data_IF_613977749425
#
_entry.id   IF_613977749425
#
_cell.length_a   1.000
_cell.length_b   1.000
_cell.length_c   1.000
_cell.angle_alpha   90.00
_cell.angle_beta   90.00
_cell.angle_gamma   90.00
#
_symmetry.space_group_name_H-M   'P 1'
#
loop_
_entity.id
_entity.type
_entity.pdbx_description
1 polymer ?
#
# COMPACT_ATOMS: atom_id res chain seq x y z
N UNK A 1 -19.06 29.82 -7.76
CA UNK A 1 -18.63 29.42 -6.22
C UNK A 1 -18.72 28.75 -5.86
N UNK A 2 -17.43 28.52 -5.28
CA UNK A 2 -16.84 26.78 -4.85
C UNK A 2 -17.95 26.73 -3.13
N UNK A 3 -17.90 25.29 -3.22
CA UNK A 3 -18.74 25.30 -1.67
C UNK A 3 -17.79 25.30 -0.41
N UNK A 4 -18.18 25.87 0.63
CA UNK A 4 -17.56 25.87 1.95
C UNK A 4 -17.14 24.73 1.91
N UNK A 5 -15.58 24.25 2.35
CA UNK A 5 -14.96 22.99 2.75
C UNK A 5 -15.90 22.54 3.73
N UNK A 6 -16.49 21.56 3.19
CA UNK A 6 -17.07 20.45 4.48
C UNK A 6 -15.48 20.18 5.35
N UNK A 7 -15.69 19.78 6.04
CA UNK A 7 -15.05 19.17 7.43
C UNK A 7 -14.98 17.45 6.67
N UNK A 8 -13.94 16.90 6.41
CA UNK A 8 -13.83 15.43 6.37
C UNK A 8 -14.03 14.88 7.51
N UNK A 9 -14.91 14.11 7.65
CA UNK A 9 -15.09 13.57 9.23
C UNK A 9 -14.44 12.76 9.65
N UNK A 10 -13.60 12.96 11.09
CA UNK A 10 -12.46 12.46 11.66
C UNK A 10 -12.38 11.05 11.27
N UNK A 11 -14.30 10.33 11.75
CA UNK A 11 -14.21 8.79 11.85
C UNK A 11 -14.12 8.22 10.89
N UNK A 12 -14.19 8.79 9.28
CA UNK A 12 -13.44 8.22 7.98
C UNK A 12 -12.31 7.54 8.57
N UNK A 13 -11.01 8.55 8.79
CA UNK A 13 -9.80 7.73 9.18
C UNK A 13 -9.64 6.93 10.09
N UNK A 14 -10.44 6.96 11.07
CA UNK A 14 -10.43 6.13 12.04
C UNK A 14 -10.78 5.11 11.61
N UNK A 15 -11.73 5.17 10.86
CA UNK A 15 -12.09 3.81 10.39
C UNK A 15 -11.52 2.90 9.19
N UNK A 16 -11.00 3.66 8.48
CA UNK A 16 -9.53 3.34 7.25
C UNK A 16 -8.42 3.02 8.14
N UNK A 17 -8.15 3.32 9.74
CA UNK A 17 -7.10 3.34 9.93
C UNK A 17 -7.50 1.76 10.95
N UNK A 18 -8.61 1.34 11.32
CA UNK A 18 -9.44 -0.02 12.05
C UNK A 18 -8.53 -0.87 11.22
N UNK A 19 -9.57 -0.56 9.53
CA UNK A 19 -9.81 -2.17 8.29
C UNK A 19 -7.90 -1.69 8.19
N UNK A 20 -6.86 -0.91 7.90
CA UNK A 20 -5.54 -1.15 7.78
C UNK A 20 -5.03 -2.24 9.15
N UNK A 21 -5.34 -2.01 9.97
CA UNK A 21 -4.72 -2.04 11.27
C UNK A 21 -5.33 -4.56 11.61
N UNK A 22 -6.52 -4.15 11.45
CA UNK A 22 -7.18 -5.70 11.32
C UNK A 22 -6.29 -6.36 9.78
N UNK A 23 -6.14 -5.93 8.78
CA UNK A 23 -5.14 -6.48 7.54
C UNK A 23 -3.70 -6.81 8.20
N UNK A 24 -3.10 -5.32 8.90
CA UNK A 24 -1.67 -5.31 8.84
C UNK A 24 -1.36 -6.80 10.12
N UNK A 25 -2.15 -6.78 10.92
CA UNK A 25 -2.05 -7.94 12.52
C UNK A 25 -1.71 -8.98 11.45
N UNK A 26 -1.91 -9.78 10.75
CA UNK A 26 -1.89 -11.21 9.93
C UNK A 26 -0.51 -11.45 10.16
N UNK A 27 0.80 -10.55 9.49
CA UNK A 27 1.62 -11.30 8.68
C UNK A 27 3.06 -10.74 9.45
N UNK A 28 2.94 -9.67 10.40
CA UNK A 28 4.17 -9.34 11.26
C UNK A 28 5.00 -9.87 12.72
N UNK A 29 3.65 -10.39 13.35
CA UNK A 29 3.55 -11.16 14.60
C UNK A 29 4.98 -11.95 15.03
N UNK A 30 5.92 -11.69 15.35
CA UNK A 30 6.36 -12.78 16.31
C UNK A 30 5.70 -13.93 16.86
N UNK A 31 6.42 -15.06 16.49
CA UNK A 31 5.38 -16.28 17.69
C UNK A 31 5.57 -16.34 18.61
N UNK A 32 4.55 -15.73 19.31
CA UNK A 32 4.83 -15.53 20.78
C UNK A 32 3.84 -14.45 21.04
N UNK A 33 3.88 -13.16 20.83
CA UNK A 33 2.66 -11.92 21.31
C UNK A 33 1.66 -11.86 20.83
N UNK A 34 0.91 -12.12 22.02
CA UNK A 34 -0.68 -11.84 21.32
C UNK A 34 -0.72 -10.69 21.32
N UNK A 35 -2.25 -10.29 20.53
CA UNK A 35 -2.65 -8.55 20.31
C UNK A 35 -2.98 -8.92 21.98
N UNK A 36 -3.68 -9.58 22.97
CA UNK A 36 -3.77 -8.77 24.36
C UNK A 36 -2.63 -8.56 25.14
N UNK A 37 -1.48 -8.94 24.61
CA UNK A 37 -0.34 -8.47 25.73
C UNK A 37 0.24 -7.12 25.16
N UNK A 38 -0.28 -6.46 24.20
CA UNK A 38 0.49 -5.58 23.27
C UNK A 38 -0.62 -3.88 24.32
N UNK A 39 -1.87 -4.26 24.90
CA UNK A 39 -2.83 -3.57 25.34
C UNK A 39 -2.30 -3.48 27.12
N UNK A 40 -2.02 -4.68 27.44
CA UNK A 40 -2.78 -4.85 28.88
C UNK A 40 -0.75 -4.68 29.31
N UNK A 41 -0.62 -3.32 29.93
CA UNK A 41 0.48 -3.17 31.03
C UNK A 41 0.54 -3.61 31.91
N UNK A 42 1.73 -4.56 32.06
CA UNK A 42 2.10 -5.53 32.66
C UNK A 42 1.20 -6.27 34.30
N UNK A 43 0.68 -6.70 34.49
CA UNK A 43 0.60 -7.73 35.88
C UNK A 43 0.43 -8.93 35.25
N UNK A 44 1.90 -9.62 36.35
CA UNK A 44 1.98 -10.90 36.23
C UNK A 44 1.10 -11.73 36.77
N UNK A 45 0.56 -12.38 36.91
CA UNK A 45 -0.51 -13.70 37.57
C UNK A 45 -1.66 -13.73 37.61
N UNK A 46 -2.77 -14.65 37.19
CA UNK A 46 -3.26 -15.74 37.82
C UNK A 46 -3.71 -16.39 36.41
N UNK A 47 -3.58 -17.61 36.82
CA UNK A 47 -4.45 -18.72 35.99
C UNK A 47 -6.24 -18.25 36.85
N UNK A 48 -7.20 -18.52 35.27
CA UNK A 48 -8.88 -18.90 35.81
C UNK A 48 -9.32 -19.27 34.71
N UNK A 49 -9.31 -20.79 34.31
CA UNK A 49 -10.27 -22.14 33.89
C UNK A 49 -11.54 -21.66 33.37
N UNK A 50 -11.93 -22.53 32.35
CA UNK A 50 -12.70 -22.23 31.16
C UNK A 50 -13.74 -21.63 31.43
N UNK A 51 -15.09 -21.00 30.81
CA UNK A 51 -16.36 -20.79 30.56
C UNK A 51 -16.50 -20.50 29.15
N UNK A 52 -17.66 -21.39 28.44
CA UNK A 52 -17.59 -21.26 27.00
C UNK A 52 -18.23 -19.51 26.77
N UNK A 53 -18.11 -19.45 25.61
CA UNK A 53 -17.70 -18.66 24.78
C UNK A 53 -19.43 -17.40 24.88
N UNK A 54 -19.47 -15.98 24.67
CA UNK A 54 -19.81 -15.39 24.35
C UNK A 54 -20.83 -14.13 25.73
N UNK A 55 -19.56 -13.74 26.80
CA UNK A 55 -20.13 -12.32 26.74
C UNK A 55 -20.34 -11.33 25.52
N UNK A 56 -21.20 -11.03 24.83
CA UNK A 56 -21.22 -9.80 23.92
C UNK A 56 -21.13 -8.86 24.75
N UNK A 57 -20.02 -7.60 24.79
CA UNK A 57 -19.73 -6.98 25.48
C UNK A 57 -21.13 -5.51 25.94
N UNK A 58 -21.19 -4.95 27.18
CA UNK A 58 -22.62 -4.13 27.09
C UNK A 58 -22.55 -3.03 26.26
N UNK A 59 -21.33 -3.09 25.65
CA UNK A 59 -20.92 -2.02 24.92
C UNK A 59 -21.31 -2.46 23.25
N UNK A 60 -21.24 -3.76 22.92
CA UNK A 60 -22.07 -4.08 21.94
C UNK A 60 -23.29 -4.17 21.47
N UNK A 61 -24.09 -4.36 22.59
CA UNK A 61 -25.47 -4.89 22.74
C UNK A 61 -25.91 -3.05 22.62
N UNK A 62 -25.25 -2.03 23.31
CA UNK A 62 -25.51 -0.89 23.10
C UNK A 62 -25.63 -0.47 21.52
N UNK A 63 -24.34 -0.47 21.12
CA UNK A 63 -24.05 -0.33 19.47
C UNK A 63 -24.99 -1.01 19.10
N UNK A 64 -25.84 -2.15 18.77
CA UNK A 64 -26.35 -3.14 17.99
C UNK A 64 -27.90 -2.31 18.17
N UNK A 65 -28.53 -1.98 19.59
CA UNK A 65 -29.90 -1.08 19.48
C UNK A 65 -29.78 -0.10 19.11
N UNK A 66 -28.43 0.58 19.21
CA UNK A 66 -28.04 2.03 18.25
C UNK A 66 -28.49 1.58 17.06
N UNK A 67 -27.37 1.05 15.84
CA UNK A 67 -27.86 0.52 14.56
C UNK A 67 -29.04 0.13 14.35
N UNK A 68 -29.72 -0.55 15.07
CA UNK A 68 -31.10 -0.84 14.27
C UNK A 68 -32.18 0.56 15.04
N UNK A 69 -31.85 1.66 15.38
CA UNK A 69 -32.28 2.79 15.65
C UNK A 69 -32.28 3.50 13.94
N UNK A 70 -31.12 3.57 13.65
CA UNK A 70 -30.80 4.03 12.55
C UNK A 70 -31.11 3.34 11.69
N UNK A 71 -31.54 1.98 11.00
CA UNK A 71 -31.94 1.23 10.09
C UNK A 71 -33.25 2.00 10.13
N UNK A 72 -34.63 1.97 11.41
CA UNK A 72 -35.53 2.30 11.36
C UNK A 72 -35.77 3.62 10.74
N UNK A 73 -34.66 4.81 10.94
CA UNK A 73 -34.67 5.56 10.31
C UNK A 73 -34.62 5.54 8.85
N UNK A 74 -33.64 4.57 8.55
CA UNK A 74 -33.37 4.40 7.06
C UNK A 74 -34.62 3.63 6.46
N UNK A 75 -35.35 2.72 6.70
CA UNK A 75 -36.92 1.86 6.53
C UNK A 75 -37.98 3.35 6.15
N UNK A 76 -37.77 5.00 6.45
CA UNK A 76 -38.42 5.52 6.50
C UNK A 76 -38.10 6.48 5.24
N UNK A 77 -36.37 6.72 5.89
CA UNK A 77 -35.65 7.96 4.82
C UNK A 77 -34.73 7.12 4.30
N UNK A 78 -34.80 6.56 3.11
CA UNK A 78 -33.78 5.26 2.91
C UNK A 78 -32.86 6.10 2.48
N UNK A 79 -32.19 7.65 2.08
CA UNK A 79 -31.40 8.22 1.72
C UNK A 79 -30.82 9.06 2.56
N UNK A 80 -31.74 8.65 3.98
CA UNK A 80 -30.88 9.76 4.98
C UNK A 80 -29.57 9.56 5.16
N UNK A 81 -28.97 10.56 4.78
CA UNK A 81 -26.74 10.30 5.23
C UNK A 81 -26.66 10.12 5.84
N UNK A 82 -27.23 10.80 6.88
CA UNK A 82 -26.51 11.44 8.86
C UNK A 82 -26.96 9.60 9.45
N UNK A 83 -28.43 9.06 8.74
CA UNK A 83 -28.73 7.70 9.41
C UNK A 83 -27.44 6.52 8.35
N UNK A 84 -27.26 6.77 7.38
CA UNK A 84 -26.35 6.04 6.79
C UNK A 84 -25.05 6.24 7.16
N UNK A 85 -24.43 7.11 7.57
CA UNK A 85 -22.94 7.71 8.10
C UNK A 85 -22.80 6.56 9.36
N UNK A 86 -23.88 6.83 9.86
CA UNK A 86 -23.81 6.90 11.46
C UNK A 86 -23.76 5.17 11.56
N UNK A 87 -24.62 4.10 10.62
CA UNK A 87 -24.90 2.97 10.88
C UNK A 87 -23.51 2.05 10.05
N UNK A 88 -23.28 3.04 9.12
CA UNK A 88 -21.65 2.17 8.38
C UNK A 88 -20.64 2.52 9.58
N UNK A 89 -20.65 3.77 10.52
CA UNK A 89 -19.76 3.82 11.50
C UNK A 89 -19.64 2.39 13.10
N UNK A 90 -20.88 2.35 12.91
CA UNK A 90 -21.37 1.64 13.99
C UNK A 90 -20.79 0.14 13.71
N UNK A 91 -20.94 -0.61 12.46
CA UNK A 91 -21.00 -1.61 11.81
C UNK A 91 -19.37 -2.03 11.70
N UNK A 92 -19.02 -0.84 11.13
CA UNK A 92 -17.09 -1.21 10.99
C UNK A 92 -17.02 -0.91 12.59
N UNK A 93 -17.21 -0.12 13.11
CA UNK A 93 -16.49 -0.11 14.56
C UNK A 93 -16.60 -1.55 15.44
N UNK A 94 -17.87 -2.44 14.99
CA UNK A 94 -18.52 -4.03 15.47
C UNK A 94 -17.39 -4.60 14.74
N UNK A 95 -17.11 -4.41 13.44
CA UNK A 95 -16.03 -5.22 12.94
C UNK A 95 -17.14 -5.71 11.64
N UNK A 96 -18.32 -5.49 11.74
CA UNK A 96 -19.07 -6.22 10.69
C UNK A 96 -19.10 -5.66 9.62
N UNK A 97 -17.89 -5.89 8.77
CA UNK A 97 -17.39 -5.59 7.14
C UNK A 97 -18.56 -5.98 6.30
N UNK A 98 -19.38 -6.84 6.40
CA UNK A 98 -20.36 -7.71 5.56
C UNK A 98 -21.29 -6.78 5.69
N UNK A 99 -21.95 -6.67 6.83
CA UNK A 99 -23.46 -5.69 7.25
C UNK A 99 -23.26 -4.35 7.05
N UNK A 100 -21.82 -3.58 7.03
CA UNK A 100 -21.55 -2.36 6.06
C UNK A 100 -21.49 -2.08 4.76
N UNK A 101 -21.26 -2.91 4.33
CA UNK A 101 -21.19 -3.04 2.94
C UNK A 101 -21.68 -2.42 1.72
N UNK A 102 -22.98 -3.32 2.66
CA UNK A 102 -24.38 -2.66 1.58
C UNK A 102 -24.93 -1.11 1.70
N UNK A 103 -24.83 -0.56 3.27
CA UNK A 103 -24.73 0.44 3.86
C UNK A 103 -23.82 1.57 2.93
N UNK A 104 -22.67 1.11 2.83
CA UNK A 104 -21.33 2.29 2.34
C UNK A 104 -21.56 2.13 0.52
N UNK A 105 -21.82 1.29 0.37
CA UNK A 105 -22.51 1.23 -1.08
C UNK A 105 -23.45 3.11 -1.47
N UNK A 106 -24.56 2.57 -0.55
CA UNK A 106 -25.74 3.60 -0.52
C UNK A 106 -24.48 5.17 -0.16
N UNK A 107 -23.99 4.95 0.37
CA UNK A 107 -23.37 6.45 0.87
C UNK A 107 -22.38 6.56 0.06
N UNK A 108 -21.33 5.99 -0.68
CA UNK A 108 -20.33 6.65 -1.47
C UNK A 108 -20.98 6.66 -3.09
N UNK A 109 -22.76 6.42 -3.33
CA UNK A 109 -23.46 6.86 -4.17
C UNK A 109 -23.58 8.07 -3.95
N UNK A 110 -24.59 8.33 -2.80
CA UNK A 110 -24.83 9.97 -2.03
C UNK A 110 -23.99 11.01 -2.40
N UNK A 111 -22.98 10.08 -1.92
CA UNK A 111 -21.74 11.64 -1.64
C UNK A 111 -20.35 11.13 -2.71
N UNK A 112 -21.11 11.56 -3.61
CA UNK A 112 -20.39 10.72 -4.74
C UNK A 112 -18.93 11.96 -5.10
N UNK A 113 -18.88 12.98 -4.50
CA UNK A 113 -17.86 14.34 -3.98
C UNK A 113 -17.26 14.06 -3.37
N UNK A 114 -17.32 13.04 -2.20
CA UNK A 114 -16.55 12.44 -0.99
C UNK A 114 -15.48 11.00 -1.71
N UNK A 115 -14.81 10.85 -2.07
CA UNK A 115 -13.76 9.68 -2.33
C UNK A 115 -13.50 8.90 -1.28
N UNK A 116 -13.57 9.07 -0.19
CA UNK A 116 -13.05 8.58 1.23
C UNK A 116 -14.04 7.67 1.42
N UNK A 117 -15.34 8.08 1.49
CA UNK A 117 -16.00 6.58 1.38
C UNK A 117 -16.19 5.52 0.29
N UNK A 118 -15.53 6.03 -1.07
CA UNK A 118 -15.65 5.04 -1.95
C UNK A 118 -13.88 4.46 -1.15
N UNK A 119 -13.22 4.54 -0.90
CA UNK A 119 -11.93 4.19 -0.41
C UNK A 119 -12.25 3.03 0.54
N UNK A 120 -12.95 3.63 1.38
CA UNK A 120 -13.32 2.93 2.48
C UNK A 120 -14.17 1.42 1.95
N UNK A 121 -15.42 2.19 1.07
CA UNK A 121 -15.69 0.41 0.68
C UNK A 121 -14.79 -0.33 -0.01
N UNK A 122 -13.83 -0.24 -0.63
CA UNK A 122 -12.86 -0.64 -1.36
C UNK A 122 -11.60 -1.70 -0.65
N UNK A 123 -11.44 -0.62 0.71
CA UNK A 123 -10.96 -1.87 1.58
C UNK A 123 -12.12 -3.06 2.88
N UNK A 124 -13.10 -2.10 2.78
CA UNK A 124 -14.09 -3.51 3.51
C UNK A 124 -14.32 -4.17 2.47
N UNK A 125 -14.50 -4.25 0.91
CA UNK A 125 -14.87 -4.93 0.27
C UNK A 125 -12.95 -5.81 0.16
N UNK A 126 -11.84 -5.40 0.22
CA UNK A 126 -11.09 -6.29 0.34
C UNK A 126 -10.86 -7.04 1.58
N UNK A 127 -10.96 -6.40 2.82
CA UNK A 127 -11.37 -7.25 4.09
C UNK A 127 -12.53 -8.51 3.79
N UNK A 128 -13.39 -8.12 3.19
CA UNK A 128 -14.41 -9.27 2.89
C UNK A 128 -14.10 -10.24 2.00
N UNK A 129 -13.18 -10.28 1.27
CA UNK A 129 -12.95 -10.76 0.11
C UNK A 129 -12.88 -10.70 -1.45
N UNK A 130 -13.72 -9.81 -1.21
CA UNK A 130 -14.55 -9.28 -3.05
C UNK A 130 -13.14 -8.22 -3.29
N UNK A 131 -12.20 -8.99 -3.81
CA UNK A 131 -11.11 -8.52 -4.35
C UNK A 131 -11.31 -7.37 -5.50
N UNK A 132 -12.30 -8.44 -6.29
CA UNK A 132 -12.89 -7.23 -7.62
C UNK A 132 -13.52 -5.95 -7.41
N UNK A 133 -14.12 -6.46 -6.71
CA UNK A 133 -15.37 -5.20 -5.56
C UNK A 133 -14.10 -3.80 -5.26
N UNK A 134 -13.48 -4.38 -4.54
CA UNK A 134 -11.96 -3.15 -4.19
C UNK A 134 -11.38 -2.59 -5.51
N UNK A 135 -10.45 -3.34 -6.59
CA UNK A 135 -9.94 -3.01 -7.33
C UNK A 135 -11.36 -1.90 -8.02
N UNK A 136 -12.14 -2.45 -8.59
CA UNK A 136 -13.06 -1.72 -9.23
C UNK A 136 -13.31 0.40 -8.33
N UNK A 137 -13.71 -0.35 -7.38
CA UNK A 137 -13.48 1.16 -6.14
C UNK A 137 -12.72 1.75 -6.23
N UNK A 138 -11.35 1.46 -6.05
CA UNK A 138 -10.28 2.48 -6.27
C UNK A 138 -9.72 2.72 -7.84
N UNK A 139 -10.23 2.49 -8.45
CA UNK A 139 -9.89 2.53 -10.10
C UNK A 139 -10.88 3.87 -10.15
N UNK A 140 -12.04 3.58 -9.82
CA UNK A 140 -12.89 4.57 -9.92
C UNK A 140 -12.78 6.35 -9.26
N UNK A 141 -12.42 6.28 -7.68
CA UNK A 141 -11.64 7.30 -7.40
C UNK A 141 -10.43 7.64 -8.20
N UNK A 142 -9.74 6.54 -8.80
CA UNK A 142 -8.44 7.68 -9.29
C UNK A 142 -8.56 7.90 -10.88
N UNK A 143 -10.23 6.93 -11.83
CA UNK A 143 -10.61 8.36 -12.81
C UNK A 143 -10.56 9.44 -12.73
N UNK A 144 -10.99 9.70 -11.50
CA UNK A 144 -11.74 11.08 -11.24
C UNK A 144 -10.91 11.97 -10.33
N UNK A 145 -9.70 11.46 -9.65
CA UNK A 145 -8.13 11.74 -9.20
C UNK A 145 -7.01 11.28 -9.10
N UNK A 146 -6.29 11.15 -10.07
CA UNK A 146 -5.28 10.38 -10.81
C UNK A 146 -4.31 10.35 -9.86
N UNK A 147 -3.68 11.28 -8.92
CA UNK A 147 -3.19 11.37 -8.27
C UNK A 147 -3.19 11.25 -6.46
N UNK A 148 -4.42 10.62 -5.97
CA UNK A 148 -5.29 10.14 -4.64
C UNK A 148 -4.45 9.09 -4.38
N UNK A 149 -3.42 9.54 -3.56
CA UNK A 149 -2.62 8.26 -2.92
C UNK A 149 -3.12 7.72 -2.68
N UNK A 150 -4.30 7.60 -1.48
CA UNK A 150 -4.82 6.37 -0.78
C UNK A 150 -5.80 4.95 -1.66
N UNK A 151 -6.59 5.65 -2.67
CA UNK A 151 -6.77 5.00 -3.87
C UNK A 151 -5.65 4.38 -4.51
N UNK A 152 -4.58 4.70 -4.71
CA UNK A 152 -3.43 4.19 -5.73
C UNK A 152 -2.59 3.27 -4.38
N UNK A 153 -2.79 3.46 -3.52
CA UNK A 153 -1.90 2.41 -2.28
C UNK A 153 -3.20 1.22 -2.00
N UNK A 154 -4.22 1.20 -1.79
CA UNK A 154 -5.16 0.47 -2.25
C UNK A 154 -4.93 -0.91 -3.63
N UNK A 155 -5.21 -0.24 -4.69
CA UNK A 155 -4.81 -0.94 -5.90
C UNK A 155 -3.39 -1.58 -5.52
N UNK A 156 -2.28 -0.70 -5.65
CA UNK A 156 -0.94 -1.09 -5.71
C UNK A 156 -0.78 -2.53 -4.41
N UNK A 157 -1.39 -2.09 -3.44
CA UNK A 157 -1.55 -3.20 -2.37
C UNK A 157 -2.40 -4.23 -3.09
N UNK A 158 -3.16 -4.34 -3.27
CA UNK A 158 -4.23 -5.60 -4.03
C UNK A 158 -3.15 -6.26 -5.13
N UNK A 159 -2.75 -5.71 -6.03
CA UNK A 159 -1.58 -6.38 -7.07
C UNK A 159 -0.42 -6.72 -6.51
N UNK A 160 -0.23 -6.33 -5.62
CA UNK A 160 1.39 -7.12 -4.73
C UNK A 160 0.76 -8.26 -4.48
N UNK A 161 -0.49 -8.35 -3.59
CA UNK A 161 -1.02 -9.64 -2.96
C UNK A 161 -1.21 -10.49 -4.16
N UNK A 162 -1.98 -10.03 -5.34
CA UNK A 162 -1.92 -10.64 -6.29
C UNK A 162 -0.99 -11.01 -7.16
N UNK A 163 0.24 -11.35 -6.51
CA UNK A 163 1.79 -11.23 -7.10
C UNK A 163 1.89 -10.51 -8.49
N UNK A 164 1.81 -9.55 -8.22
CA UNK A 164 1.39 -8.81 -9.60
C UNK A 164 2.44 -7.47 -9.62
N UNK A 165 3.57 -7.26 -9.57
CA UNK A 165 4.66 -6.33 -9.17
C UNK A 165 4.69 -4.93 -9.94
N UNK A 166 4.69 -5.63 -11.40
CA UNK A 166 4.78 -4.69 -12.45
C UNK A 166 3.86 -4.51 -13.31
N UNK A 167 2.40 -4.85 -12.85
CA UNK A 167 1.29 -4.24 -12.47
C UNK A 167 1.43 -3.04 -11.69
N UNK A 168 1.51 -3.02 -10.43
CA UNK A 168 1.18 -2.33 -9.29
C UNK A 168 2.33 -1.15 -9.93
N UNK A 169 3.44 -1.43 -10.21
CA UNK A 169 4.52 -0.22 -10.69
C UNK A 169 3.79 0.54 -11.92
N UNK A 170 3.39 -0.18 -12.95
CA UNK A 170 2.49 0.33 -14.06
C UNK A 170 1.75 1.60 -13.74
N UNK A 171 1.10 1.13 -12.75
CA UNK A 171 -0.21 1.96 -11.67
C UNK A 171 0.55 3.20 -11.41
N UNK A 172 1.37 3.51 -10.88
CA UNK A 172 1.97 4.19 -9.85
C UNK A 172 3.12 5.21 -11.18
N UNK A 173 3.64 4.49 -12.16
CA UNK A 173 4.34 5.14 -13.14
C UNK A 173 3.03 6.14 -13.84
N UNK A 174 2.06 5.63 -14.62
CA UNK A 174 0.95 6.07 -15.34
C UNK A 174 0.65 7.53 -14.09
N UNK A 175 0.42 7.30 -12.85
CA UNK A 175 -0.17 8.36 -11.99
C UNK A 175 0.75 9.76 -12.49
N UNK A 176 2.61 8.99 -12.15
CA UNK A 176 3.91 10.03 -12.24
C UNK A 176 3.74 10.67 -13.90
N UNK A 177 3.08 9.89 -15.04
CA UNK A 177 3.31 10.69 -16.23
C UNK A 177 2.39 11.65 -16.59
N UNK A 178 0.96 11.50 -15.47
CA UNK A 178 0.21 12.59 -15.66
C UNK A 178 0.78 14.19 -14.42
N UNK A 179 1.37 13.80 -13.59
CA UNK A 179 2.51 14.70 -12.95
C UNK A 179 3.09 15.28 -13.27
N UNK A 180 3.70 15.26 -14.40
CA UNK A 180 4.87 15.32 -15.13
C UNK A 180 4.33 16.78 -16.26
N UNK A 181 2.82 16.38 -16.35
CA UNK A 181 1.89 17.32 -17.85
C UNK A 181 2.07 18.93 -16.77
N UNK A 182 2.15 19.84 -18.19
CA UNK A 182 1.80 21.38 -17.60
C UNK A 182 0.68 21.65 -17.20
N UNK A 183 0.49 22.19 -16.04
CA UNK A 183 -0.41 22.48 -15.31
C UNK A 183 -1.55 21.51 -14.21
N UNK A 184 -0.60 20.06 -14.34
CA UNK A 184 -1.08 19.27 -13.32
C UNK A 184 -1.10 19.26 -11.99
N UNK A 185 -2.26 19.27 -10.93
CA UNK A 185 -2.36 19.28 -9.89
C UNK A 185 -2.12 17.77 -8.99
N UNK A 186 -1.67 16.75 -9.92
CA UNK A 186 -1.22 16.18 -8.85
C UNK A 186 0.21 15.49 -8.59
N UNK A 187 0.55 15.32 -7.64
CA UNK A 187 1.85 15.85 -6.69
C UNK A 187 2.35 14.47 -6.93
N UNK A 188 3.81 15.14 -7.24
CA UNK A 188 5.14 14.34 -7.70
C UNK A 188 5.51 13.62 -6.81
N UNK A 189 6.03 13.67 -5.61
CA UNK A 189 6.90 13.84 -4.62
C UNK A 189 5.94 12.15 -3.59
N UNK A 190 4.79 12.36 -3.66
CA UNK A 190 3.97 11.44 -2.68
C UNK A 190 4.27 9.97 -3.58
N UNK A 191 3.74 10.35 -5.08
CA UNK A 191 4.18 8.89 -5.58
C UNK A 191 5.43 8.00 -5.82
N UNK A 192 6.54 9.20 -6.00
CA UNK A 192 7.66 8.72 -5.89
C UNK A 192 7.94 7.66 -4.55
N UNK A 193 7.20 8.55 -3.35
CA UNK A 193 7.77 7.75 -2.04
C UNK A 193 6.74 6.67 -2.09
N UNK A 194 5.83 6.58 -2.54
CA UNK A 194 5.04 5.09 -2.87
C UNK A 194 5.70 4.33 -3.48
N UNK A 195 6.08 4.25 -4.95
CA UNK A 195 6.93 3.76 -5.65
C UNK A 195 8.23 3.27 -4.97
N UNK A 196 8.84 4.20 -3.97
CA UNK A 196 10.17 3.79 -4.01
C UNK A 196 9.87 2.77 -2.59
N UNK A 197 8.51 2.53 -2.11
CA UNK A 197 8.12 1.47 -1.01
C UNK A 197 7.67 0.54 -1.64
N UNK A 198 7.20 0.59 -3.13
CA UNK A 198 6.82 -0.54 -3.69
C UNK A 198 8.08 -1.69 -4.06
N UNK A 199 9.35 -0.75 -4.56
CA UNK A 199 10.43 -1.79 -4.84
C UNK A 199 11.09 -2.21 -3.41
N UNK A 200 11.15 -1.17 -2.49
CA UNK A 200 11.58 -2.16 -1.10
C UNK A 200 10.39 -3.62 -0.96
N UNK A 201 9.36 -3.53 -1.08
CA UNK A 201 8.47 -4.77 -0.68
C UNK A 201 8.99 -5.68 -1.56
N UNK A 202 9.34 -5.63 -3.11
CA UNK A 202 9.89 -6.94 -3.89
C UNK A 202 11.10 -6.75 -3.99
N UNK A 203 11.25 -6.35 -2.88
CA UNK A 203 13.08 -6.40 -3.24
C UNK A 203 14.17 -5.82 -4.09
N UNK A 204 13.50 -4.73 -4.82
CA UNK A 204 14.52 -4.11 -5.48
C UNK A 204 14.85 -3.31 -4.92
N UNK A 205 15.97 -3.22 -4.29
CA UNK A 205 16.66 -2.39 -3.68
C UNK A 205 17.35 -0.99 -4.20
N UNK A 206 18.23 -1.51 -5.72
CA UNK A 206 18.60 -0.45 -6.65
C UNK A 206 17.63 0.34 -6.60
N UNK A 207 16.83 0.12 -7.22
CA UNK A 207 15.47 0.82 -7.79
C UNK A 207 14.86 1.83 -6.71
N UNK A 208 14.86 1.47 -5.54
CA UNK A 208 14.06 2.17 -4.37
C UNK A 208 15.03 3.28 -3.62
N UNK A 209 16.57 2.83 -3.70
CA UNK A 209 17.34 3.76 -3.55
C UNK A 209 17.74 4.84 -4.52
N UNK A 210 17.34 4.83 -5.66
CA UNK A 210 17.78 5.69 -6.87
C UNK A 210 16.79 6.32 -6.45
N UNK A 211 15.25 6.12 -6.56
CA UNK A 211 14.45 7.20 -6.21
C UNK A 211 14.03 7.96 -4.83
N UNK A 212 14.73 7.53 -3.66
CA UNK A 212 15.02 8.47 -2.48
C UNK A 212 15.57 9.14 -2.71
N UNK A 213 16.81 8.69 -3.46
CA UNK A 213 17.99 9.76 -3.49
C UNK A 213 17.78 11.17 -5.04
N UNK A 214 17.31 10.91 -5.38
CA UNK A 214 16.03 11.85 -6.52
C UNK A 214 15.12 12.59 -5.77
N UNK A 215 14.11 12.30 -5.06
CA UNK A 215 13.30 13.31 -3.97
C UNK A 215 14.58 13.50 -2.97
N UNK A 216 15.40 13.24 -2.17
CA UNK A 216 16.26 13.65 -1.35
C UNK A 216 16.85 14.97 -2.14
N UNK A 217 17.41 14.75 -3.37
CA UNK A 217 18.28 15.84 -4.30
C UNK A 217 17.32 16.93 -4.61
N UNK A 218 15.88 16.93 -4.82
CA UNK A 218 15.36 17.65 -4.83
C UNK A 218 14.50 18.69 -3.48
N UNK A 219 14.58 17.68 -2.42
CA UNK A 219 14.15 18.26 -1.31
C UNK A 219 15.19 17.75 -0.16
N UNK A 220 15.86 18.41 0.43
CA UNK A 220 17.26 17.79 1.01
C UNK A 220 16.48 18.08 2.88
N UNK A 221 15.35 18.41 2.67
CA UNK A 221 14.71 18.77 4.25
C UNK A 221 14.00 17.67 4.38
N UNK A 222 13.19 16.99 3.29
CA UNK A 222 12.30 15.75 3.55
C UNK A 222 13.38 14.62 4.48
N UNK A 223 12.55 14.40 5.79
CA UNK A 223 12.89 13.04 5.82
C UNK A 223 12.61 11.73 5.87
N UNK A 224 11.71 11.47 5.04
CA UNK A 224 10.83 10.26 4.24
C UNK A 224 11.38 9.50 3.65
N UNK A 225 12.80 10.47 2.40
CA UNK A 225 13.61 9.24 1.14
C UNK A 225 14.66 9.00 2.02
N UNK A 226 15.33 10.06 2.88
CA UNK A 226 16.44 9.53 3.57
C UNK A 226 16.24 8.11 4.76
N UNK A 227 15.16 8.43 5.17
CA UNK A 227 14.61 7.54 6.01
C UNK A 227 13.90 5.68 5.25
N UNK A 228 13.50 6.17 4.21
CA UNK A 228 13.42 5.31 3.61
C UNK A 228 15.11 4.30 2.51
N UNK A 229 15.85 5.14 2.25
CA UNK A 229 17.15 4.79 1.73
C UNK A 229 17.91 4.05 3.50
N UNK A 230 17.10 4.67 5.16
CA UNK A 230 18.57 4.08 5.97
C UNK A 230 17.41 2.84 6.10
N UNK A 231 16.59 2.49 5.85
CA UNK A 231 15.68 1.37 6.00
C UNK A 231 16.00 -0.03 4.84
N UNK A 232 16.26 0.35 3.63
CA UNK A 232 16.77 -0.57 2.64
C UNK A 232 18.32 -0.94 2.78
N UNK A 233 18.90 0.04 3.21
CA UNK A 233 20.70 -0.32 3.69
C UNK A 233 20.88 -0.94 4.74
N UNK A 234 19.80 -1.20 5.64
CA UNK A 234 19.88 -1.80 7.10
C UNK A 234 19.46 -3.13 6.95
N UNK A 235 18.39 -3.11 6.26
CA UNK A 235 18.11 -4.53 5.28
C UNK A 235 19.39 -5.45 4.26
N UNK A 236 20.16 -4.76 3.90
CA UNK A 236 21.29 -5.41 3.00
C UNK A 236 22.62 -5.73 3.85
N UNK A 237 22.43 -5.21 5.39
CA UNK A 237 23.28 -5.36 6.38
C UNK A 237 24.48 -4.02 6.19
N UNK A 238 24.34 -3.06 5.98
CA UNK A 238 24.55 -1.39 5.67
C UNK A 238 24.28 -0.92 6.57
N UNK A 239 24.79 -1.80 8.00
CA UNK A 239 24.25 -0.82 9.09
C UNK A 239 24.85 -0.18 9.83
N UNK A 240 26.28 0.19 9.35
CA UNK A 240 26.71 1.68 9.52
C UNK A 240 26.21 2.90 8.69
N UNK A 241 26.20 2.68 7.71
CA UNK A 241 25.34 3.76 6.38
C UNK A 241 23.79 3.65 7.14
N UNK A 242 23.14 2.69 7.40
CA UNK A 242 22.17 2.84 7.45
C UNK A 242 21.55 4.07 9.00
N UNK A 243 22.31 3.66 9.68
CA UNK A 243 22.42 4.56 10.57
C UNK A 243 22.99 5.90 10.87
N UNK A 244 23.80 6.08 9.98
CA UNK A 244 24.03 7.37 9.72
C UNK A 244 23.20 8.65 8.90
N UNK A 245 22.18 7.64 7.77
CA UNK A 245 20.79 8.08 7.54
C UNK A 245 19.86 8.58 8.30
N UNK A 246 19.67 7.09 9.19
CA UNK A 246 18.51 7.43 10.16
C UNK A 246 18.69 8.46 11.87
N UNK A 247 20.18 8.91 11.40
CA UNK A 247 20.12 10.19 12.80
C UNK A 247 20.50 11.48 11.89
N UNK A 248 20.60 11.60 10.32
CA UNK A 248 20.01 12.32 9.49
C UNK A 248 18.53 12.43 9.29
N UNK A 249 17.68 11.61 9.11
CA UNK A 249 16.65 11.81 8.91
C UNK A 249 15.70 11.83 10.41
N UNK A 250 16.47 11.51 11.58
CA UNK A 250 15.60 11.67 13.07
C UNK A 250 16.05 13.61 13.58
N UNK A 251 17.19 13.94 12.79
CA UNK A 251 17.28 15.04 12.92
C UNK A 251 16.55 16.25 12.03
N UNK A 252 15.95 15.63 10.70
CA UNK A 252 15.17 16.82 9.71
C UNK A 252 13.32 15.98 10.14
N UNK A 253 13.06 15.71 11.06
CA UNK A 253 12.17 14.73 11.17
C UNK A 253 11.25 15.53 11.97
N UNK A 254 9.81 16.07 12.19
CA UNK A 254 8.97 16.57 12.83
C UNK A 254 8.89 16.02 14.11
N UNK A 255 8.51 16.69 15.51
CA UNK A 255 8.73 15.87 16.61
C UNK A 255 7.73 14.27 16.78
N UNK A 256 6.91 14.30 16.06
CA UNK A 256 5.70 13.16 16.19
C UNK A 256 6.52 12.07 15.82
N UNK A 257 7.57 12.22 15.09
CA UNK A 257 8.13 11.18 14.07
C UNK A 257 9.59 10.66 14.95
N UNK A 258 9.96 11.60 15.88
CA UNK A 258 11.64 11.61 15.79
C UNK A 258 11.59 10.36 16.83
N UNK A 259 11.08 9.84 18.19
CA UNK A 259 10.73 9.15 18.87
C UNK A 259 11.31 7.33 18.34
N UNK A 260 9.93 7.71 17.10
CA UNK A 260 10.20 6.34 16.24
C UNK A 260 11.11 5.94 15.58
N UNK A 261 11.66 7.04 14.98
CA UNK A 261 13.32 6.97 14.11
C UNK A 261 14.33 6.84 15.16
N UNK A 262 14.12 7.48 16.51
CA UNK A 262 15.19 7.14 17.55
C UNK A 262 15.60 5.65 17.48
N UNK A 263 13.94 4.73 17.85
CA UNK A 263 14.12 3.47 18.29
C UNK A 263 14.65 2.92 16.85
N UNK A 264 14.56 2.96 15.66
CA UNK A 264 15.19 2.64 14.29
C UNK A 264 16.56 2.31 14.74
N UNK A 265 17.21 3.61 15.12
CA UNK A 265 18.66 3.73 15.24
C UNK A 265 19.18 2.99 16.02
N UNK A 266 18.57 2.84 17.40
CA UNK A 266 18.78 2.17 18.57
C UNK A 266 18.76 0.85 17.85
N UNK A 267 17.73 -0.09 17.57
CA UNK A 267 18.26 -1.18 16.68
C UNK A 267 19.11 -1.68 16.13
N UNK A 268 19.24 -0.69 15.07
CA UNK A 268 20.36 -0.54 13.91
C UNK A 268 22.21 -0.75 15.06
N UNK A 269 22.19 0.19 16.17
CA UNK A 269 23.48 -0.16 16.65
C UNK A 269 23.46 -1.57 17.66
N UNK A 270 22.09 -1.76 17.89
CA UNK A 270 21.84 -3.60 18.68
C UNK A 270 22.58 -4.00 17.66
N UNK A 271 22.26 -4.46 16.21
CA UNK A 271 22.27 -5.58 15.00
C UNK A 271 23.94 -4.83 14.58
N UNK A 272 24.70 -3.97 14.86
CA UNK A 272 26.18 -3.50 14.47
C UNK A 272 27.12 -4.60 15.70
N UNK A 273 26.27 -3.90 16.96
CA UNK A 273 26.98 -4.86 17.73
C UNK A 273 27.53 -6.37 17.98
N UNK A 274 25.70 -6.97 17.98
CA UNK A 274 26.04 -8.05 17.43
C UNK A 274 26.37 -8.46 16.58
N UNK A 275 26.98 -8.03 15.15
CA UNK A 275 27.62 -8.47 13.89
C UNK A 275 29.14 -8.71 14.82
N UNK A 276 29.68 -7.36 15.23
CA UNK A 276 31.24 -7.35 15.81
C UNK A 276 31.43 -8.32 16.77
N UNK A 277 30.59 -8.72 18.38
CA UNK A 277 30.81 -9.54 18.56
C UNK A 277 30.77 -11.01 18.14
N UNK A 278 30.24 -11.41 16.76
CA UNK A 278 30.03 -12.69 15.74
C UNK A 278 31.37 -12.72 15.60
N UNK A 279 31.80 -11.61 14.91
CA UNK A 279 33.54 -11.57 14.28
C UNK A 279 34.58 -11.73 15.21
N UNK A 280 34.40 -11.12 16.31
CA UNK A 280 35.37 -11.19 17.02
C UNK A 280 35.31 -12.72 18.15
N UNK A 281 34.11 -13.34 17.83
CA UNK A 281 34.02 -15.12 18.34
C UNK A 281 34.48 -15.77 17.27
N UNK A 282 34.18 -15.37 16.03
CA UNK A 282 34.75 -16.44 14.90
C UNK A 282 36.21 -16.54 14.54
N UNK A 283 36.92 -15.19 15.28
CA UNK A 283 38.80 -15.10 14.86
C UNK A 283 39.04 -15.47 16.28
N UNK A 284 38.87 -16.00 17.73
CA UNK A 284 39.01 -16.61 18.56
C UNK A 284 38.61 -18.02 18.51
N UNK A 285 38.16 -18.62 17.78
CA UNK A 285 37.51 -20.15 17.37
C UNK A 285 38.48 -20.25 16.32
N UNK A 286 39.01 -19.82 15.40
CA UNK A 286 40.37 -19.99 14.30
C UNK A 286 41.49 -19.75 14.87
N UNK A 287 41.47 -19.21 15.65
CA UNK A 287 42.67 -19.13 16.48
C UNK A 287 43.01 -20.24 17.60
N UNK A 288 42.25 -20.71 17.92
CA UNK A 288 42.46 -21.86 19.01
C UNK A 288 42.80 -23.14 18.25
N UNK A 289 43.20 -23.64 17.01
CA UNK A 289 43.97 -24.93 16.71
C UNK A 289 45.13 -24.90 16.99
N UNK A 290 45.30 -25.53 18.49
CA UNK A 290 46.29 -26.79 18.77
C UNK A 290 47.86 -26.15 19.06
N UNK A 291 48.09 -26.33 20.65
CA UNK A 291 49.76 -26.68 20.77
C UNK A 291 49.94 -28.28 20.74
N UNK A 292 50.82 -28.31 20.16
CA UNK A 292 51.42 -29.61 20.16
C UNK A 292 50.97 -30.84 20.78
N UNK A 293 51.14 -32.03 20.53
CA UNK A 293 51.43 -32.78 21.44
C UNK A 293 52.36 -34.26 20.31
N UNK A 294 53.29 -34.29 21.19
CA UNK A 294 54.44 -35.28 20.20
C UNK A 294 54.60 -36.38 21.20
N UNK A 295 54.79 -37.08 20.40
CA UNK A 295 55.75 -38.40 20.15
C UNK A 295 55.47 -39.76 19.97
N UNK A 296 55.46 -40.49 18.85
CA UNK A 296 56.30 -41.43 19.20
C UNK A 296 56.65 -42.42 17.56
N UNK A 297 57.56 -42.64 17.18
CA UNK A 297 58.54 -42.68 16.14
C UNK A 297 57.66 -44.22 15.74
N UNK A 298 57.39 -44.54 14.47
CA UNK A 298 57.97 -45.75 13.93
C UNK A 298 57.61 -45.61 12.12
N UNK A 299 58.93 -46.29 11.47
CA UNK A 299 59.31 -46.00 9.86
C UNK A 299 58.39 -45.91 8.78
N UNK A 300 58.65 -45.42 7.61
CA UNK A 300 58.69 -46.18 6.26
C UNK A 300 58.33 -45.32 5.31
N UNK A 301 58.91 -45.20 3.99
CA UNK A 301 59.11 -44.67 3.05
C UNK A 301 58.55 -43.46 2.39
N UNK A 302 59.46 -42.81 1.93
CA UNK A 302 59.43 -41.73 0.66
C UNK A 302 58.75 -41.70 -0.76
N UNK A 303 58.60 -41.32 -1.85
CA UNK A 303 57.56 -40.19 -1.69
C UNK A 303 56.85 -40.22 -2.89
N UNK A 304 56.32 -38.41 -3.32
CA UNK A 304 56.45 -38.25 -5.00
C UNK A 304 55.50 -37.64 -5.22
N UNK A 305 56.02 -36.12 -5.12
CA UNK A 305 55.49 -34.67 -6.37
C UNK A 305 54.14 -34.36 -6.38
N UNK A 306 53.14 -33.33 -6.20
CA UNK A 306 52.81 -32.29 -6.70
C UNK A 306 53.28 -31.67 -7.76
N UNK A 307 53.04 -30.90 -9.11
CA UNK A 307 52.10 -29.76 -8.62
C UNK A 307 50.37 -30.08 -9.39
N UNK A 308 49.75 -28.41 -9.55
CA UNK A 308 49.27 -27.07 -10.24
C UNK A 308 48.43 -26.72 -9.74
N UNK A 309 48.61 -25.54 -9.02
CA UNK A 309 47.42 -24.22 -8.99
C UNK A 309 47.16 -24.26 -10.55
N UNK A 310 46.29 -23.14 -11.37
CA UNK A 310 46.32 -21.55 -11.88
C UNK A 310 45.26 -21.12 -11.61
N UNK A 311 45.55 -19.77 -11.91
CA UNK A 311 44.99 -18.43 -10.90
C UNK A 311 43.99 -17.80 -12.00
N UNK A 312 42.97 -17.02 -11.30
CA UNK A 312 42.27 -16.11 -11.60
C UNK A 312 42.35 -15.44 -13.48
N UNK A 313 41.39 -15.09 -13.81
CA UNK A 313 41.05 -14.48 -15.01
C UNK A 313 40.08 -12.93 -15.15
N UNK A 314 40.35 -12.32 -14.93
CA UNK A 314 39.39 -10.95 -15.04
C UNK A 314 38.89 -10.87 -16.98
N UNK A 315 37.59 -10.97 -17.01
CA UNK A 315 37.89 -10.15 -18.36
C UNK A 315 36.44 -9.06 -18.32
N UNK A 316 36.45 -8.19 -18.97
CA UNK A 316 35.74 -6.68 -18.80
C UNK A 316 34.86 -6.98 -20.28
N UNK A 317 33.52 -5.37 -19.93
CA UNK A 317 32.99 -5.32 -20.54
C UNK A 317 32.23 -5.76 -22.21
N UNK A 318 30.76 -6.26 -22.70
CA UNK A 318 30.16 -4.71 -23.47
C UNK A 318 29.19 -6.11 -23.89
N UNK A 319 27.87 -4.96 -24.15
CA UNK A 319 26.97 -5.58 -25.60
C UNK A 319 27.51 -4.79 -26.77
N UNK A 320 26.79 -5.66 -27.47
CA UNK A 320 25.58 -4.77 -28.35
C UNK A 320 24.48 -5.10 -28.98
N UNK A 321 23.68 -4.88 -29.51
CA UNK A 321 23.08 -4.68 -30.59
C UNK A 321 21.67 -5.42 -30.70
N UNK A 322 20.17 -4.25 -30.34
CA UNK A 322 19.07 -5.12 -31.95
C UNK A 322 19.57 -5.57 -32.94
N UNK A 323 18.35 -6.52 -33.52
CA UNK A 323 18.29 -6.86 -34.82
C UNK A 323 16.77 -6.99 -35.04
N UNK A 324 15.97 -5.55 -35.69
CA UNK A 324 14.92 -5.73 -36.52
C UNK A 324 14.36 -6.85 -37.28
N UNK A 325 13.52 -7.76 -37.27
CA UNK A 325 12.87 -8.45 -38.22
C UNK A 325 11.86 -7.94 -38.88
N UNK A 326 11.47 -7.81 -39.83
CA UNK A 326 10.03 -6.91 -40.20
C UNK A 326 10.03 -8.41 -41.50
N UNK A 327 8.77 -8.91 -41.60
CA UNK A 327 8.11 -9.48 -42.60
C UNK A 327 6.58 -10.26 -42.43
N UNK A 328 5.44 -9.07 -42.36
CA UNK A 328 5.22 -8.95 -44.26
C UNK A 328 3.99 -10.00 -44.04
N UNK A 329 2.86 -9.78 -44.53
CA UNK A 329 1.59 -10.85 -45.33
C UNK A 329 1.64 -11.99 -44.72
N UNK A 330 0.36 -12.31 -44.44
CA UNK A 330 -0.92 -12.99 -44.94
C UNK A 330 -2.38 -12.96 -43.76
N UNK A 331 -3.03 -12.42 -45.06
CA UNK A 331 -4.38 -12.45 -45.01
C UNK A 331 -4.82 -11.90 -46.28
N UNK A 332 -5.76 -12.67 -47.08
CA UNK A 332 -6.89 -13.02 -46.84
C UNK A 332 -7.67 -13.84 -47.55
N UNK A 333 -9.03 -14.22 -46.67
CA UNK A 333 -10.34 -15.11 -47.07
C UNK A 333 -11.34 -14.97 -46.35
N UNK A 334 -12.31 -14.33 -45.81
CA UNK A 334 -13.62 -14.27 -46.57
C UNK A 334 -14.53 -15.66 -46.33
N UNK A 335 -15.74 -15.47 -45.60
CA UNK A 335 -16.57 -16.07 -45.65
C UNK A 335 -18.01 -15.13 -45.28
N UNK A 336 -18.70 -15.02 -45.99
CA UNK A 336 -19.70 -13.75 -45.94
C UNK A 336 -21.15 -14.89 -45.64
N UNK A 337 -22.10 -14.60 -44.68
CA UNK A 337 -23.56 -14.80 -45.04
C UNK A 337 -23.90 -13.46 -44.05
N UNK A 338 -24.77 -12.92 -44.70
CA UNK A 338 -25.96 -12.25 -45.84
C UNK A 338 -27.02 -13.17 -44.83
N UNK A 339 -27.92 -12.34 -43.85
CA UNK A 339 -29.19 -12.10 -44.18
C UNK A 339 -29.42 -10.64 -43.87
N UNK A 340 -30.74 -10.46 -45.20
CA UNK A 340 -31.06 -8.94 -44.86
C UNK A 340 -32.20 -8.94 -44.68
N UNK A 341 -32.86 -7.59 -43.64
CA UNK A 341 -33.88 -7.51 -43.34
C UNK A 341 -33.98 -5.84 -43.25
N UNK A 342 -34.65 -5.23 -44.40
CA UNK A 342 -35.28 -3.97 -44.70
C UNK A 342 -35.88 -3.01 -43.76
N UNK A 343 -35.00 -1.89 -43.87
CA UNK A 343 -35.35 -0.43 -43.32
C UNK A 343 -37.15 -0.05 -43.49
N UNK A 344 -37.74 1.17 -43.23
CA UNK A 344 -37.19 2.29 -43.16
C UNK A 344 -37.03 3.01 -41.94
N UNK A 345 -36.05 4.71 -41.92
CA UNK A 345 -36.16 5.54 -42.07
C UNK A 345 -37.16 6.31 -41.60
N UNK A 346 -37.62 7.06 -40.85
CA UNK A 346 -38.26 8.15 -40.23
C UNK A 346 -37.61 9.36 -39.29
N UNK A 347 -37.45 10.49 -40.40
CA UNK A 347 -36.73 11.91 -39.87
C UNK A 347 -37.79 13.17 -40.56
N UNK A 348 -37.44 14.18 -40.58
CA UNK A 348 -37.93 14.89 -39.61
C UNK A 348 -39.17 16.12 -40.08
N UNK A 349 -40.12 16.27 -39.42
CA UNK A 349 -40.89 16.88 -39.86
C UNK A 349 -40.84 18.40 -38.66
N UNK A 350 -40.35 19.55 -39.31
CA UNK A 350 -41.03 20.92 -38.75
C UNK A 350 -41.51 21.66 -40.06
N UNK A 351 -42.96 22.44 -39.86
CA UNK A 351 -42.38 24.06 -40.48
C UNK A 351 -43.63 24.75 -39.39
N UNK A 352 -43.16 26.23 -39.49
CA UNK A 352 -43.84 27.32 -39.66
C UNK A 352 -44.62 27.45 -38.04
N UNK A 353 -44.14 28.77 -37.61
CA UNK A 353 -44.40 30.33 -37.77
C UNK A 353 -46.07 30.79 -37.47
N UNK A 354 -46.28 31.71 -36.35
CA UNK A 354 -46.33 32.98 -37.34
C UNK A 354 -47.58 33.63 -35.81
N UNK A 355 -47.91 34.62 -35.78
CA UNK A 355 -48.67 35.76 -34.88
C UNK A 355 -48.83 36.25 -33.11
N UNK A 356 -47.86 37.19 -33.29
CA UNK A 356 -48.40 38.27 -32.40
C UNK A 356 -49.11 38.12 -30.97
N UNK A 357 -47.94 39.05 -30.26
CA UNK A 357 -47.68 40.58 -29.80
C UNK A 357 -48.40 40.15 -27.96
N UNK A 358 -48.18 41.44 -27.29
CA UNK A 358 -48.23 41.57 -25.74
C UNK A 358 -49.82 42.21 -25.56
N UNK A 359 -49.99 42.15 -24.46
CA UNK A 359 -50.52 43.38 -23.62
C UNK A 359 -50.36 42.71 -22.40
N UNK A 360 -49.89 44.21 -22.01
CA UNK A 360 -49.36 44.74 -20.75
C UNK A 360 -50.73 45.75 -20.42
N UNK A 361 -51.03 45.69 -19.14
CA UNK A 361 -51.32 46.72 -18.12
C UNK A 361 -51.36 45.91 -16.59
N UNK A 362 -50.54 47.33 -15.62
CA UNK A 362 -51.03 47.23 -14.36
C UNK A 362 -52.13 47.39 -13.31
N UNK A 363 -51.92 47.26 -12.12
CA UNK A 363 -52.15 47.31 -10.69
C UNK A 363 -51.79 47.54 -9.78
N UNK A 364 -52.29 48.80 -9.15
CA UNK A 364 -51.69 50.08 -8.09
C UNK A 364 -50.90 48.92 -6.96
#
# INVERSE_FOLDING_TARGET
>A
MPSPSQKRPFWIYAAIAVVIAAFVGVSLLPAGLSIVDLFSGGAAGSQQSGAPLTSVSAADRERDLEARGYEKVLEREPDNETALDALVRIRLEQGDFEAATGWLEKLAEHKSDEPDYRILLGQVREQTGDLEGAVRDFRRVLEENPGYLPALQGLTGLLLQQDRPEAAIGEVQAALALAEAPNSDVERVPLQLHLGQIYVQIGRSTAAIAIFDEIAAENPADFRPVLGKALVLGRQGRIQEAKELADRAQALAPARYKDQIQQLALQLDQLEKLEASAANSSEASDAGGAPDAAASEDAGAEPVVAPDTPQLEKLDSAAPEASESSDAADSPEVAASEDAGTEPVVAPDTPETDSSAPIAEPVE
#
